data_IF_829595605427
#
_entry.id   IF_829595605427
#
_cell.length_a   1.000
_cell.length_b   1.000
_cell.length_c   1.000
_cell.angle_alpha   90.00
_cell.angle_beta   90.00
_cell.angle_gamma   90.00
#
_symmetry.space_group_name_H-M   'P 1'
#
loop_
_entity.id
_entity.type
_entity.pdbx_description
1 polymer ?
#
# COMPACT_ATOMS: atom_id res chain seq x y z
N UNK A 1 5.26 2.79 -42.85
CA UNK A 1 5.02 3.52 -41.59
C UNK A 1 4.21 4.87 -42.01
N UNK A 2 3.48 5.21 -42.07
CA UNK A 2 2.63 6.78 -42.07
C UNK A 2 3.07 7.14 -40.93
N UNK A 3 3.28 7.94 -40.45
CA UNK A 3 3.05 9.19 -39.04
C UNK A 3 2.33 10.40 -39.66
N UNK A 4 1.92 10.70 -38.62
CA UNK A 4 1.01 12.12 -38.31
C UNK A 4 1.54 12.95 -37.59
N UNK A 5 2.77 14.13 -37.63
CA UNK A 5 3.67 14.90 -37.18
C UNK A 5 2.63 16.43 -37.36
N UNK A 6 2.67 17.11 -36.00
CA UNK A 6 1.66 18.17 -35.66
C UNK A 6 2.54 19.46 -35.42
N UNK A 7 3.63 19.93 -35.88
CA UNK A 7 4.22 21.07 -35.39
C UNK A 7 3.54 22.28 -34.30
N UNK A 8 2.37 22.39 -34.79
CA UNK A 8 1.28 23.23 -34.14
C UNK A 8 1.11 22.88 -32.94
N UNK A 9 1.34 22.06 -32.17
CA UNK A 9 0.85 21.43 -31.38
C UNK A 9 1.29 21.88 -29.80
N UNK A 10 2.53 22.11 -29.84
CA UNK A 10 3.76 22.46 -28.75
C UNK A 10 4.29 21.31 -27.72
N UNK A 11 3.91 20.05 -28.78
CA UNK A 11 4.86 18.94 -28.67
C UNK A 11 6.36 18.86 -29.60
N UNK A 12 7.29 18.46 -29.12
CA UNK A 12 8.41 18.39 -29.55
C UNK A 12 8.11 17.22 -30.60
N UNK A 13 8.92 17.81 -31.99
CA UNK A 13 8.57 16.71 -32.94
C UNK A 13 9.69 15.80 -32.47
N UNK A 14 10.38 15.23 -32.13
CA UNK A 14 11.31 14.12 -31.58
C UNK A 14 9.99 13.35 -30.69
N UNK A 15 9.26 13.84 -29.76
CA UNK A 15 8.56 13.03 -28.97
C UNK A 15 7.12 12.60 -30.10
N UNK A 16 7.05 13.28 -30.50
CA UNK A 16 5.81 12.43 -31.39
C UNK A 16 6.68 11.59 -32.83
N UNK A 17 7.48 11.52 -33.14
CA UNK A 17 7.89 10.54 -33.79
C UNK A 17 8.19 9.47 -32.98
N UNK A 18 8.83 9.23 -31.71
CA UNK A 18 9.27 8.30 -30.62
C UNK A 18 7.35 7.81 -30.66
N UNK A 19 6.63 8.42 -30.11
CA UNK A 19 5.22 8.11 -30.31
C UNK A 19 4.37 7.28 -30.83
N UNK A 20 4.80 7.58 -32.46
CA UNK A 20 3.90 7.02 -33.31
C UNK A 20 4.60 5.71 -33.71
N UNK A 21 5.96 5.70 -33.53
CA UNK A 21 6.76 4.44 -33.84
C UNK A 21 6.69 3.54 -32.64
N UNK A 22 6.48 3.98 -31.80
CA UNK A 22 5.56 3.18 -30.30
C UNK A 22 4.25 2.73 -30.91
N UNK A 23 3.76 3.31 -31.70
CA UNK A 23 2.06 2.61 -31.58
C UNK A 23 2.07 1.96 -32.54
N UNK A 24 3.19 2.14 -33.40
CA UNK A 24 3.42 1.25 -35.13
C UNK A 24 3.69 0.03 -34.73
N UNK A 25 5.01 -0.35 -33.11
CA UNK A 25 5.60 -1.65 -33.00
C UNK A 25 3.97 -1.78 -32.37
N UNK A 26 3.61 -1.29 -31.39
CA UNK A 26 2.25 -1.56 -30.51
C UNK A 26 0.97 -2.26 -30.85
N UNK A 27 0.92 -1.97 -32.67
CA UNK A 27 -0.44 -2.64 -32.74
C UNK A 27 -0.20 -3.53 -33.86
N UNK A 28 1.06 -4.52 -33.82
CA UNK A 28 2.15 -5.38 -34.49
C UNK A 28 1.55 -5.11 -35.91
N UNK A 29 1.94 -3.92 -36.67
CA UNK A 29 2.23 -3.72 -37.59
C UNK A 29 3.13 -3.78 -38.05
N UNK A 30 4.56 -3.76 -37.29
CA UNK A 30 5.72 -4.05 -37.28
C UNK A 30 6.10 -5.73 -36.34
N UNK A 31 6.88 -6.30 -37.33
CA UNK A 31 7.00 -7.87 -36.52
C UNK A 31 8.66 -7.40 -35.63
N UNK A 32 8.71 -7.92 -34.73
CA UNK A 32 10.60 -8.11 -34.44
C UNK A 32 11.45 -8.54 -35.80
N UNK A 33 12.41 -7.49 -35.76
CA UNK A 33 13.20 -7.56 -36.70
C UNK A 33 12.81 -6.72 -38.43
N UNK A 34 11.70 -6.55 -37.91
CA UNK A 34 11.52 -5.14 -39.20
C UNK A 34 12.31 -3.71 -39.38
N UNK A 35 12.43 -3.56 -40.88
CA UNK A 35 13.34 -2.90 -40.82
C UNK A 35 12.40 -1.18 -40.71
N UNK A 36 13.22 -0.33 -40.23
CA UNK A 36 12.37 1.09 -40.05
C UNK A 36 13.06 2.12 -41.54
N UNK A 37 12.47 2.60 -41.93
CA UNK A 37 12.89 3.84 -42.81
C UNK A 37 14.60 4.57 -42.25
N UNK A 38 15.05 4.95 -43.49
CA UNK A 38 16.25 5.06 -42.98
C UNK A 38 16.09 6.17 -42.31
N UNK A 39 17.18 7.20 -41.56
CA UNK A 39 16.81 9.08 -40.90
C UNK A 39 16.55 9.82 -42.38
N UNK A 40 17.41 9.56 -43.20
CA UNK A 40 17.08 10.54 -44.50
C UNK A 40 15.51 10.03 -45.25
N UNK A 41 15.20 9.13 -45.21
CA UNK A 41 14.04 8.71 -45.56
C UNK A 41 12.79 8.65 -45.13
N UNK A 42 12.91 8.63 -43.56
CA UNK A 42 12.16 9.51 -42.72
C UNK A 42 11.71 11.04 -42.56
N UNK A 43 12.93 12.24 -42.44
CA UNK A 43 13.04 13.12 -42.46
C UNK A 43 12.65 13.88 -44.36
N UNK A 44 12.23 12.73 -44.94
CA UNK A 44 11.75 13.24 -46.41
C UNK A 44 10.63 13.02 -46.70
N UNK A 45 9.75 11.97 -46.00
CA UNK A 45 8.50 11.89 -46.16
C UNK A 45 7.59 12.40 -45.35
N UNK A 46 8.02 12.57 -44.15
CA UNK A 46 7.50 13.92 -43.54
C UNK A 46 7.81 15.57 -43.34
N UNK A 47 8.71 15.95 -44.70
CA UNK A 47 9.17 17.11 -45.21
C UNK A 47 9.72 17.71 -43.54
N UNK A 48 10.42 17.33 -42.53
CA UNK A 48 11.21 17.79 -41.73
C UNK A 48 12.77 17.71 -41.35
N UNK A 49 13.31 18.00 -40.32
CA UNK A 49 14.98 17.95 -40.77
C UNK A 49 15.52 16.84 -40.04
N UNK A 50 16.80 16.45 -40.62
CA UNK A 50 17.23 15.08 -39.86
C UNK A 50 17.25 15.08 -38.59
N UNK A 51 17.52 15.93 -37.89
CA UNK A 51 17.49 15.98 -36.28
C UNK A 51 17.05 15.45 -35.27
N UNK A 52 15.31 15.61 -35.48
CA UNK A 52 14.24 14.98 -34.43
C UNK A 52 14.00 13.64 -34.82
N UNK A 53 14.68 13.15 -36.02
CA UNK A 53 14.70 11.99 -36.46
C UNK A 53 15.86 10.99 -35.72
N UNK A 54 17.14 11.72 -35.63
CA UNK A 54 18.49 10.94 -35.44
C UNK A 54 17.73 11.11 -34.09
N UNK A 55 17.38 11.68 -33.20
CA UNK A 55 16.91 11.76 -31.51
C UNK A 55 16.34 10.81 -31.14
N UNK A 56 15.03 10.90 -32.22
CA UNK A 56 13.93 9.91 -31.90
C UNK A 56 14.57 8.47 -31.05
N UNK A 57 15.34 8.00 -32.87
CA UNK A 57 15.86 6.79 -33.19
C UNK A 57 16.50 6.53 -32.29
N UNK A 58 17.72 7.45 -31.95
CA UNK A 58 18.39 7.18 -30.34
C UNK A 58 17.79 6.57 -29.37
N UNK A 59 16.57 7.84 -28.94
CA UNK A 59 15.99 7.42 -27.73
C UNK A 59 15.33 6.36 -27.69
N UNK A 60 14.65 5.60 -29.06
CA UNK A 60 13.72 4.10 -28.72
C UNK A 60 15.08 3.05 -29.29
N UNK A 61 16.00 3.34 -29.61
CA UNK A 61 16.73 2.33 -29.04
C UNK A 61 17.53 2.34 -28.21
N UNK A 62 17.74 3.50 -27.18
CA UNK A 62 18.24 3.10 -25.65
C UNK A 62 17.18 3.02 -25.08
N UNK A 63 16.20 3.00 -25.29
CA UNK A 63 14.70 2.38 -24.53
C UNK A 63 14.30 0.76 -25.09
N UNK A 64 15.48 0.58 -25.70
CA UNK A 64 15.88 -0.62 -26.15
C UNK A 64 14.63 -1.40 -27.09
N UNK A 65 13.47 -0.67 -28.42
CA UNK A 65 12.92 -1.43 -29.02
C UNK A 65 12.78 -1.04 -30.37
N UNK A 66 14.20 -0.30 -30.28
CA UNK A 66 14.99 -0.79 -31.92
C UNK A 66 16.62 -1.26 -31.62
N UNK A 67 16.98 -1.90 -32.74
CA UNK A 67 18.49 -2.47 -32.67
C UNK A 67 19.32 -1.47 -33.73
N UNK A 68 20.45 -0.69 -33.66
CA UNK A 68 20.86 -0.01 -34.58
C UNK A 68 21.94 -0.92 -34.94
N UNK A 69 21.66 -1.60 -36.39
CA UNK A 69 23.31 -2.42 -36.74
C UNK A 69 23.92 -1.07 -38.24
N UNK A 70 25.33 -1.30 -37.47
CA UNK A 70 26.25 -0.51 -38.22
C UNK A 70 26.41 -1.02 -39.46
N UNK A 71 26.22 0.07 -40.44
CA UNK A 71 25.97 0.04 -41.90
C UNK A 71 24.79 -0.96 -42.47
N UNK A 72 23.80 -0.90 -41.49
CA UNK A 72 22.24 -1.45 -41.85
C UNK A 72 21.37 -0.86 -41.97
N UNK A 73 21.18 -0.02 -40.72
CA UNK A 73 20.01 0.60 -40.19
C UNK A 73 19.48 0.00 -38.78
N UNK A 74 18.21 0.56 -38.94
CA UNK A 74 17.70 1.06 -37.52
C UNK A 74 16.55 -0.45 -37.73
N UNK A 75 16.02 -1.46 -36.91
CA UNK A 75 15.28 -2.79 -36.89
C UNK A 75 14.41 -2.23 -35.61
N UNK A 76 13.21 -3.16 -35.62
CA UNK A 76 12.74 -3.06 -34.73
C UNK A 76 13.21 -4.40 -33.28
N UNK A 77 13.34 -3.71 -32.14
CA UNK A 77 14.42 -4.81 -31.52
C UNK A 77 13.43 -6.51 -30.98
N UNK A 78 14.19 -7.53 -31.13
CA UNK A 78 13.48 -8.51 -30.79
C UNK A 78 12.92 -8.24 -29.05
N UNK A 79 11.86 -8.40 -29.16
CA UNK A 79 11.41 -7.88 -27.28
C UNK A 79 11.46 -9.29 -27.01
N UNK A 80 11.94 -9.30 -26.32
CA UNK A 80 12.56 -10.62 -25.22
C UNK A 80 11.06 -11.37 -24.47
N UNK A 81 10.40 -10.03 -24.25
CA UNK A 81 8.79 -10.13 -23.68
C UNK A 81 7.72 -10.43 -24.53
N UNK A 82 7.50 -10.79 -25.79
CA UNK A 82 6.56 -10.96 -26.30
C UNK A 82 6.42 -12.17 -26.60
N UNK A 83 6.66 -13.57 -25.41
CA UNK A 83 6.11 -14.29 -25.38
C UNK A 83 6.53 -15.56 -24.29
N UNK A 84 6.75 -15.02 -23.61
CA UNK A 84 7.50 -14.98 -22.16
C UNK A 84 6.25 -15.14 -21.32
N UNK A 85 5.84 -16.24 -21.46
CA UNK A 85 4.61 -17.01 -19.84
C UNK A 85 5.02 -16.86 -18.78
N UNK A 86 5.98 -15.81 -18.29
CA UNK A 86 7.16 -15.86 -17.79
C UNK A 86 6.52 -16.27 -15.96
N UNK A 87 6.73 -17.71 -16.06
CA UNK A 87 6.79 -18.12 -14.69
C UNK A 87 8.03 -17.90 -14.25
N UNK A 88 8.00 -17.38 -12.89
CA UNK A 88 9.19 -16.95 -11.72
C UNK A 88 10.13 -15.59 -11.91
N UNK A 89 9.43 -15.00 -12.87
CA UNK A 89 9.91 -13.27 -12.35
C UNK A 89 8.96 -11.73 -12.13
N UNK A 90 9.63 -11.88 -10.79
CA UNK A 90 8.84 -10.68 -10.49
C UNK A 90 8.68 -9.39 -11.41
N UNK A 91 7.71 -8.90 -12.42
CA UNK A 91 7.58 -7.91 -13.14
C UNK A 91 7.00 -6.45 -12.89
N UNK A 92 7.77 -5.53 -12.53
CA UNK A 92 7.47 -4.43 -11.87
C UNK A 92 6.22 -3.61 -12.63
N UNK A 93 6.05 -4.12 -13.97
CA UNK A 93 5.02 -3.52 -14.43
C UNK A 93 3.99 -3.97 -14.25
N UNK A 94 3.44 -4.73 -13.89
CA UNK A 94 1.97 -5.48 -13.15
C UNK A 94 1.52 -4.35 -12.10
N UNK A 95 2.63 -3.72 -11.15
CA UNK A 95 2.10 -2.61 -10.65
C UNK A 95 2.76 -1.38 -10.91
N UNK A 96 3.59 -0.91 -11.87
CA UNK A 96 3.54 0.13 -12.04
C UNK A 96 2.37 1.17 -11.47
N UNK A 97 1.48 1.08 -11.78
CA UNK A 97 0.48 2.21 -11.56
C UNK A 97 0.69 2.79 -10.11
N UNK A 98 0.61 1.66 -9.46
CA UNK A 98 0.40 1.69 -7.76
C UNK A 98 1.78 2.26 -7.22
N UNK A 99 3.08 1.55 -7.80
CA UNK A 99 4.52 1.41 -7.73
C UNK A 99 3.88 3.06 -7.56
N UNK A 100 4.40 3.93 -8.62
CA UNK A 100 4.83 5.58 -9.00
C UNK A 100 3.90 6.03 -8.26
N UNK A 101 2.74 5.64 -7.72
CA UNK A 101 1.62 6.32 -6.48
C UNK A 101 2.49 6.07 -5.32
N UNK A 102 3.29 5.50 -4.90
CA UNK A 102 3.85 4.88 -3.88
C UNK A 102 5.01 6.03 -3.47
N UNK A 103 5.55 5.93 -5.07
CA UNK A 103 6.77 6.96 -5.17
C UNK A 103 6.47 8.29 -4.88
N UNK A 104 5.55 8.87 -5.89
CA UNK A 104 5.01 10.38 -5.64
C UNK A 104 4.48 10.84 -4.15
N UNK A 105 4.15 9.75 -2.92
CA UNK A 105 4.15 10.18 -1.62
C UNK A 105 5.12 10.62 -1.12
N UNK A 106 6.55 9.79 -1.52
CA UNK A 106 7.70 10.59 -0.92
C UNK A 106 8.55 11.87 -2.06
N UNK A 107 8.29 12.10 -3.25
CA UNK A 107 8.89 12.85 -3.58
C UNK A 107 8.13 14.26 -3.99
N UNK A 108 6.93 14.34 -3.42
CA UNK A 108 6.24 16.07 -2.85
C UNK A 108 7.08 16.68 -2.46
N UNK A 109 7.30 18.30 -2.92
CA UNK A 109 7.58 19.24 -2.77
C UNK A 109 7.62 19.25 -0.97
N UNK A 110 8.54 19.59 -0.62
CA UNK A 110 8.30 20.03 1.21
C UNK A 110 7.88 21.07 1.16
N UNK A 111 6.96 21.16 1.95
CA UNK A 111 5.98 22.15 2.97
C UNK A 111 4.27 21.69 2.38
N UNK A 112 4.25 20.91 1.53
CA UNK A 112 2.75 20.20 0.96
C UNK A 112 2.03 19.65 2.07
N UNK A 113 0.71 20.02 2.52
CA UNK A 113 0.08 19.29 3.40
C UNK A 113 -0.58 17.87 3.12
N UNK A 114 0.09 16.85 3.73
CA UNK A 114 -0.18 15.47 3.41
C UNK A 114 -0.94 14.62 4.08
N UNK A 115 -2.48 14.97 3.22
CA UNK A 115 -4.03 15.35 4.31
C UNK A 115 -4.23 13.57 4.13
N UNK A 116 -4.06 13.16 2.83
CA UNK A 116 -4.40 11.07 2.96
C UNK A 116 -3.08 10.80 3.82
N UNK A 117 -1.90 11.49 4.62
CA UNK A 117 -0.79 10.77 5.03
C UNK A 117 -1.21 9.33 6.32
N UNK A 118 -0.33 9.03 6.28
CA UNK A 118 -0.63 7.50 7.21
C UNK A 118 -0.13 7.72 8.48
N UNK A 119 0.16 9.07 9.02
CA UNK A 119 0.68 9.13 10.06
C UNK A 119 0.54 10.08 11.08
N UNK A 120 0.62 10.25 12.58
CA UNK A 120 0.25 11.37 13.35
C UNK A 120 0.89 12.85 12.91
N UNK A 121 0.81 13.59 13.07
CA UNK A 121 1.58 14.67 13.38
C UNK A 121 2.99 14.85 14.20
N UNK A 122 4.38 15.14 13.86
CA UNK A 122 5.26 15.39 14.87
C UNK A 122 5.33 15.41 16.02
N UNK A 123 4.48 16.44 16.49
CA UNK A 123 4.40 17.16 17.90
C UNK A 123 2.94 16.49 18.61
N UNK A 124 2.69 15.02 17.92
CA UNK A 124 1.81 14.15 18.78
C UNK A 124 2.42 13.21 18.64
N UNK A 125 3.72 13.07 18.68
CA UNK A 125 4.78 11.32 18.81
C UNK A 125 5.99 11.68 20.17
N UNK A 126 6.22 10.65 20.49
CA UNK A 126 6.80 10.74 21.82
C UNK A 126 8.10 10.69 21.46
N UNK A 127 8.84 11.67 20.85
CA UNK A 127 10.11 11.70 20.41
C UNK A 127 11.31 11.64 21.54
N UNK A 128 10.53 11.99 22.79
CA UNK A 128 11.44 12.16 24.09
C UNK A 128 12.27 10.59 25.02
N UNK A 129 10.83 9.89 24.41
CA UNK A 129 10.67 8.60 25.33
C UNK A 129 11.47 7.51 24.24
N UNK A 130 11.47 7.59 22.84
CA UNK A 130 11.96 7.53 21.75
C UNK A 130 14.04 7.65 21.71
N UNK A 131 14.24 8.73 22.46
CA UNK A 131 15.53 9.64 22.42
C UNK A 131 16.19 8.61 23.84
N UNK A 132 15.14 8.60 25.16
CA UNK A 132 15.17 7.96 26.23
C UNK A 132 15.82 6.11 25.48
N UNK A 133 15.16 5.89 25.33
CA UNK A 133 15.22 4.61 24.35
C UNK A 133 16.52 3.95 24.01
N UNK A 134 16.91 4.85 22.76
CA UNK A 134 17.98 4.97 21.90
C UNK A 134 19.41 5.01 22.69
N UNK A 135 18.94 6.20 23.90
CA UNK A 135 20.41 5.99 24.20
C UNK A 135 20.88 5.19 25.79
N UNK A 136 19.56 4.23 25.73
CA UNK A 136 19.86 2.92 26.92
C UNK A 136 20.56 2.31 26.12
N UNK A 137 19.68 1.98 25.02
CA UNK A 137 20.54 0.86 24.06
C UNK A 137 21.71 1.30 23.99
N UNK A 138 22.11 2.44 23.61
CA UNK A 138 24.01 2.34 22.84
C UNK A 138 24.94 2.52 24.05
N UNK A 139 24.01 2.67 25.55
CA UNK A 139 24.86 2.71 26.62
C UNK A 139 24.96 0.94 27.15
N UNK A 140 24.15 0.13 26.98
CA UNK A 140 23.75 -0.97 27.75
C UNK A 140 23.92 -1.89 26.94
N UNK A 141 23.71 -2.36 25.68
CA UNK A 141 23.73 -3.15 24.81
C UNK A 141 24.29 -2.97 23.60
N UNK A 142 25.97 -3.15 23.52
CA UNK A 142 26.01 -2.53 22.45
C UNK A 142 26.30 -3.70 21.36
N UNK A 143 26.12 -5.38 21.80
CA UNK A 143 25.79 -5.96 21.02
C UNK A 143 24.80 -5.68 20.09
N UNK A 144 23.54 -4.96 20.82
CA UNK A 144 22.52 -4.82 19.77
C UNK A 144 23.04 -3.97 18.39
N UNK A 145 23.84 -2.74 18.42
CA UNK A 145 24.81 -1.76 17.57
C UNK A 145 25.31 -2.74 16.86
N UNK A 146 25.94 -3.53 16.57
CA UNK A 146 26.97 -4.44 15.91
C UNK A 146 26.28 -5.58 15.47
N UNK A 147 25.98 -6.04 15.64
CA UNK A 147 25.31 -7.57 15.49
C UNK A 147 23.54 -7.68 15.11
N UNK A 148 23.75 -8.31 13.84
CA UNK A 148 21.93 -8.69 13.68
C UNK A 148 21.21 -9.54 15.05
N UNK A 149 19.52 -9.47 15.06
CA UNK A 149 19.27 -10.14 15.50
C UNK A 149 18.77 -11.18 14.73
N UNK A 150 18.20 -11.96 15.64
CA UNK A 150 18.12 -13.72 15.78
C UNK A 150 16.95 -13.57 14.60
N UNK A 151 17.01 -14.50 13.62
CA UNK A 151 15.62 -14.37 12.35
C UNK A 151 14.56 -14.39 13.10
N UNK A 152 14.08 -14.71 14.20
CA UNK A 152 12.97 -14.82 15.11
C UNK A 152 12.64 -13.53 15.22
N UNK A 153 13.65 -12.68 15.47
CA UNK A 153 13.31 -11.67 15.91
C UNK A 153 14.16 -11.32 17.90
N UNK A 154 14.75 -10.22 18.24
CA UNK A 154 14.78 -9.98 19.12
C UNK A 154 14.12 -10.69 20.38
N UNK A 155 14.89 -11.11 21.75
CA UNK A 155 13.78 -12.30 22.57
C UNK A 155 13.06 -11.32 23.35
N UNK A 156 13.40 -10.08 23.74
CA UNK A 156 12.82 -9.25 24.59
C UNK A 156 11.60 -8.73 23.90
N UNK A 157 11.75 -8.21 22.59
CA UNK A 157 10.82 -7.98 21.66
C UNK A 157 9.23 -8.90 21.38
N UNK A 158 10.01 -9.79 21.10
CA UNK A 158 8.78 -11.08 21.04
C UNK A 158 8.12 -11.18 22.46
N UNK A 159 8.69 -11.46 23.65
CA UNK A 159 8.19 -11.29 25.15
C UNK A 159 7.03 -10.05 24.90
N UNK A 160 7.39 -8.73 24.75
CA UNK A 160 6.50 -8.12 24.87
C UNK A 160 5.30 -7.76 23.50
N UNK A 161 5.02 -8.47 22.05
CA UNK A 161 4.41 -8.78 21.63
C UNK A 161 3.87 -9.91 21.99
N UNK A 162 4.24 -10.65 22.57
CA UNK A 162 3.44 -12.27 22.86
C UNK A 162 2.37 -11.56 24.41
N UNK A 163 2.88 -10.45 25.47
CA UNK A 163 2.45 -9.86 26.43
C UNK A 163 0.69 -8.85 25.56
N UNK A 164 1.52 -8.48 24.61
CA UNK A 164 0.48 -7.47 23.87
C UNK A 164 -0.52 -8.41 23.09
N UNK A 165 -0.63 -9.47 22.21
CA UNK A 165 -1.38 -10.23 21.60
C UNK A 165 -2.10 -10.85 22.61
N UNK A 166 -1.71 -11.33 23.70
CA UNK A 166 -2.77 -12.18 25.06
C UNK A 166 -3.55 -10.90 25.61
N UNK A 167 -2.97 -9.57 25.85
CA UNK A 167 -4.28 -8.67 25.84
C UNK A 167 -5.36 -8.50 25.30
N UNK A 168 -5.31 -8.94 23.41
CA UNK A 168 -6.38 -8.88 22.58
C UNK A 168 -6.53 -10.14 22.79
N UNK A 169 -6.97 -11.10 23.55
CA UNK A 169 -7.12 -12.38 24.22
C UNK A 169 -7.23 -13.38 22.92
N UNK A 170 -6.10 -13.39 21.84
CA UNK A 170 -5.54 -13.96 21.09
C UNK A 170 -4.17 -14.74 21.96
N UNK A 171 -4.60 -16.06 22.37
CA UNK A 171 -4.26 -17.11 23.24
C UNK A 171 -2.98 -17.93 22.82
N UNK A 172 -1.95 -17.21 22.24
CA UNK A 172 -0.60 -17.21 21.29
C UNK A 172 0.83 -17.84 22.21
N UNK A 173 1.29 -18.31 22.28
CA UNK A 173 2.70 -19.16 22.20
C UNK A 173 4.22 -18.23 22.06
N UNK A 174 5.16 -18.28 22.47
CA UNK A 174 6.34 -17.75 22.28
C UNK A 174 6.32 -18.10 20.74
N UNK A 175 7.44 -19.39 20.57
CA UNK A 175 7.34 -20.18 19.16
C UNK A 175 6.19 -19.34 17.83
N UNK A 176 5.25 -18.84 18.62
CA UNK A 176 4.22 -18.39 17.10
C UNK A 176 4.97 -17.24 16.91
N UNK A 177 5.86 -16.13 17.76
CA UNK A 177 5.58 -15.03 17.52
C UNK A 177 7.22 -14.16 16.48
N UNK A 178 6.98 -13.70 15.52
CA UNK A 178 7.66 -13.42 14.26
C UNK A 178 8.11 -12.39 14.35
N UNK A 179 9.23 -11.54 14.63
CA UNK A 179 9.74 -9.78 14.43
C UNK A 179 9.84 -9.58 12.93
N UNK A 180 9.15 -8.63 12.21
CA UNK A 180 9.34 -8.44 11.11
C UNK A 180 9.83 -7.13 10.53
N UNK A 181 10.27 -6.57 9.35
CA UNK A 181 10.41 -5.18 9.47
C UNK A 181 9.43 -4.44 8.70
N UNK A 182 8.93 -4.24 9.73
CA UNK A 182 7.07 -4.03 9.59
C UNK A 182 6.26 -4.37 9.27
N UNK A 183 4.82 -4.72 8.98
CA UNK A 183 4.04 -5.11 8.56
C UNK A 183 4.03 -5.85 6.89
N UNK A 184 5.41 -4.75 6.30
CA UNK A 184 5.18 -4.65 4.61
C UNK A 184 5.69 -6.22 4.88
N UNK A 185 6.87 -6.60 5.33
CA UNK A 185 7.53 -7.63 5.58
C UNK A 185 7.15 -8.72 5.51
N UNK A 186 6.13 -8.37 6.97
CA UNK A 186 5.44 -9.70 7.61
C UNK A 186 4.63 -10.43 5.99
N UNK A 187 3.52 -9.53 5.39
CA UNK A 187 2.53 -9.07 4.08
C UNK A 187 3.58 -9.82 3.24
N UNK A 188 5.13 -9.66 2.75
CA UNK A 188 5.39 -10.06 1.77
C UNK A 188 6.45 -11.86 2.10
N UNK A 189 6.44 -11.98 3.38
CA UNK A 189 6.76 -13.44 3.47
C UNK A 189 5.90 -14.30 3.42
N UNK A 190 4.45 -14.02 3.65
CA UNK A 190 3.29 -14.37 3.75
C UNK A 190 2.55 -14.83 2.31
N UNK A 191 2.56 -13.87 1.25
CA UNK A 191 2.54 -13.28 0.19
C UNK A 191 3.43 -14.90 -0.76
N UNK A 192 5.10 -14.39 -0.82
CA UNK A 192 5.99 -15.62 -0.92
C UNK A 192 6.10 -17.13 -0.95
N UNK A 193 5.22 -16.94 0.47
CA UNK A 193 5.28 -18.65 0.89
C UNK A 193 4.17 -19.41 0.61
N UNK A 194 3.01 -18.67 1.12
CA UNK A 194 1.50 -18.94 0.38
C UNK A 194 0.98 -18.93 -0.79
N UNK A 195 1.76 -18.13 -2.00
CA UNK A 195 1.04 -18.03 -2.82
C UNK A 195 2.19 -18.13 -4.12
N UNK A 196 0.96 -18.20 -5.28
CA UNK A 196 1.61 -18.38 -6.49
C UNK A 196 1.10 -17.71 -6.97
N UNK A 197 2.07 -17.84 -8.56
CA UNK A 197 1.43 -16.63 -9.68
C UNK A 197 0.10 -17.28 -10.40
N UNK A 198 -1.33 -16.56 -10.58
CA UNK A 198 -1.84 -17.32 -11.09
C UNK A 198 -3.40 -17.77 -9.92
N UNK A 199 -2.79 -17.69 -8.30
CA UNK A 199 -3.86 -17.84 -7.15
C UNK A 199 -4.72 -16.85 -7.33
N UNK A 200 -5.22 -16.97 -6.70
CA UNK A 200 -7.05 -16.38 -6.49
C UNK A 200 -6.73 -16.00 -4.79
N UNK A 201 -6.68 -14.26 -4.81
CA UNK A 201 -6.74 -14.12 -3.03
C UNK A 201 -7.99 -13.11 -3.41
N UNK A 202 -8.66 -12.87 -1.49
CA UNK A 202 -9.64 -12.21 -1.69
C UNK A 202 -8.84 -10.71 -0.87
N UNK A 203 -9.55 -9.84 -1.44
CA UNK A 203 -9.03 -8.45 -0.40
C UNK A 203 -10.07 -7.54 -0.58
N UNK A 204 -10.23 -6.41 0.68
CA UNK A 204 -11.44 -5.87 0.66
C UNK A 204 -11.57 -4.59 -0.44
N UNK A 205 -12.68 -4.59 -0.91
CA UNK A 205 -13.00 -2.91 -1.65
C UNK A 205 -13.80 -2.06 -0.88
N UNK A 206 -13.45 -1.08 -0.75
CA UNK A 206 -12.04 -0.50 -1.04
C UNK A 206 -11.03 -0.98 0.31
N UNK A 207 -9.58 -1.13 0.15
CA UNK A 207 -8.77 -1.85 0.74
C UNK A 207 -7.52 -1.10 0.38
N UNK A 208 -6.43 -1.66 1.44
CA UNK A 208 -4.91 -1.15 0.77
C UNK A 208 -4.46 -1.14 -0.11
N UNK A 209 -3.87 -0.07 -1.46
CA UNK A 209 -3.20 0.28 -2.00
C UNK A 209 -1.63 -0.70 -2.24
N UNK A 210 -0.82 -0.33 -1.56
CA UNK A 210 0.16 -1.03 -1.53
C UNK A 210 0.54 -2.57 -1.37
N UNK A 211 -1.02 -3.17 -0.62
CA UNK A 211 -0.98 -4.60 -0.61
C UNK A 211 -1.22 -5.26 -2.03
N UNK A 212 -2.19 -4.22 -3.30
CA UNK A 212 -2.46 -4.43 -3.76
C UNK A 212 -1.29 -4.70 -5.04
N UNK A 213 -0.68 -3.87 -4.85
CA UNK A 213 0.69 -3.21 -5.69
C UNK A 213 1.59 -5.33 -5.49
N UNK A 214 1.94 -5.25 -3.84
CA UNK A 214 2.62 -6.42 -3.50
C UNK A 214 1.80 -7.76 -4.22
N UNK A 215 0.64 -8.02 -4.14
CA UNK A 215 -0.14 -9.16 -4.76
C UNK A 215 0.14 -9.00 -5.96
N UNK A 216 -0.45 -7.95 -6.72
CA UNK A 216 -0.10 -8.02 -8.79
C UNK A 216 1.76 -8.44 -8.70
N UNK A 217 2.17 -7.54 -7.87
CA UNK A 217 3.81 -7.79 -8.57
C UNK A 217 3.93 -9.24 -8.33
N UNK A 218 3.33 -10.31 -7.07
CA UNK A 218 3.52 -11.80 -7.25
C UNK A 218 2.67 -12.22 -8.75
N UNK A 219 1.50 -11.48 -9.16
CA UNK A 219 1.25 -12.21 -10.62
C UNK A 219 -0.66 -13.34 -9.99
N UNK A 220 -0.85 -12.67 -8.75
CA UNK A 220 -1.75 -13.16 -8.08
C UNK A 220 -3.18 -12.73 -8.71
N UNK A 221 -4.04 -13.03 -8.40
CA UNK A 221 -5.81 -12.31 -9.15
C UNK A 221 -6.83 -12.06 -7.69
N UNK A 222 -7.12 -10.54 -7.52
CA UNK A 222 -7.40 -9.77 -6.71
C UNK A 222 -9.20 -10.35 -7.02
N UNK A 223 -9.74 -10.65 -5.91
CA UNK A 223 -11.06 -10.36 -6.30
C UNK A 223 -11.35 -9.16 -5.24
N UNK A 224 -12.34 -8.25 -5.23
CA UNK A 224 -12.53 -7.70 -4.31
C UNK A 224 -13.69 -7.62 -3.56
N UNK A 225 -14.04 -7.90 -2.71
CA UNK A 225 -14.93 -8.05 -1.72
C UNK A 225 -15.53 -6.60 -1.04
N UNK A 226 -16.78 -6.61 -1.40
CA UNK A 226 -17.58 -5.34 -1.16
C UNK A 226 -17.05 -4.95 0.82
N UNK A 227 -16.91 -3.45 0.96
CA UNK A 227 -16.85 -3.66 2.42
C UNK A 227 -17.89 -2.29 3.08
N UNK A 228 -18.58 -2.77 3.58
CA UNK A 228 -19.59 -2.01 4.94
C UNK A 228 -19.06 -1.55 5.78
N UNK A 229 -20.26 -0.74 6.54
CA UNK A 229 -19.40 0.08 7.54
C UNK A 229 -19.38 -0.86 8.66
N UNK A 230 -19.57 -2.18 8.82
CA UNK A 230 -19.66 -3.46 10.12
C UNK A 230 -18.53 -4.28 9.41
N UNK A 231 -17.40 -4.12 8.15
CA UNK A 231 -16.64 -4.69 7.67
C UNK A 231 -16.53 -5.65 6.19
N UNK A 232 -16.41 -6.44 5.82
CA UNK A 232 -16.50 -6.84 4.47
C UNK A 232 -18.13 -7.72 4.37
N UNK A 233 -18.46 -7.93 3.63
CA UNK A 233 -19.94 -8.21 3.11
C UNK A 233 -20.10 -10.02 3.47
N UNK A 234 -20.76 -10.78 3.80
CA UNK A 234 -20.47 -12.34 4.09
C UNK A 234 -21.30 -13.00 2.91
N UNK A 235 -22.23 -12.14 2.50
CA UNK A 235 -23.53 -12.66 1.68
C UNK A 235 -22.56 -12.64 0.32
N UNK A 236 -22.10 -11.33 -0.14
CA UNK A 236 -21.05 -10.93 -1.32
C UNK A 236 -19.94 -11.94 -1.16
N UNK A 237 -19.05 -12.24 0.04
CA UNK A 237 -18.34 -13.33 0.20
C UNK A 237 -18.60 -14.68 -0.50
N UNK A 238 -19.93 -15.05 0.39
CA UNK A 238 -20.76 -16.17 -0.21
C UNK A 238 -20.70 -16.55 -1.57
N UNK A 239 -21.14 -15.30 -1.88
CA UNK A 239 -21.43 -15.42 -3.68
C UNK A 239 -20.24 -15.44 -4.53
N UNK A 240 -19.33 -15.01 -4.18
CA UNK A 240 -17.90 -14.39 -4.60
C UNK A 240 -17.07 -16.22 -4.58
N UNK A 241 -17.26 -16.98 -3.64
CA UNK A 241 -16.79 -18.71 -3.50
C UNK A 241 -17.66 -19.69 -4.44
N UNK A 242 -18.71 -19.23 -5.02
CA UNK A 242 -18.87 -19.97 -6.22
C UNK A 242 -18.06 -19.95 -6.93
N UNK A 243 -17.65 -18.83 -7.41
CA UNK A 243 -17.33 -18.23 -8.79
C UNK A 243 -15.37 -18.76 -8.75
N UNK A 244 -15.13 -18.39 -7.61
CA UNK A 244 -13.78 -18.44 -6.99
C UNK A 244 -13.30 -19.07 -5.98
N UNK A 245 -12.12 -19.56 -5.86
CA UNK A 245 -11.30 -20.36 -4.97
C UNK A 245 -10.08 -19.77 -4.16
N UNK A 246 -10.47 -18.70 -3.10
CA UNK A 246 -9.31 -17.72 -2.62
C UNK A 246 -8.46 -18.72 -1.99
N UNK A 247 -7.35 -18.72 -1.51
CA UNK A 247 -6.77 -18.94 -0.94
C UNK A 247 -6.22 -18.04 0.36
N UNK A 248 -6.36 -17.04 0.21
CA UNK A 248 -5.85 -15.74 1.45
C UNK A 248 -6.88 -15.03 1.03
N UNK A 249 -7.50 -14.19 1.99
CA UNK A 249 -8.34 -13.09 2.83
C UNK A 249 -7.59 -12.11 3.01
N UNK A 250 -7.08 -11.31 2.76
CA UNK A 250 -6.38 -9.88 3.46
C UNK A 250 -7.57 -9.30 3.99
N UNK A 251 -7.59 -8.72 5.26
CA UNK A 251 -8.64 -7.65 5.60
C UNK A 251 -7.70 -6.93 6.83
N UNK A 252 -8.54 -5.64 7.43
CA UNK A 252 -8.12 -5.24 8.73
C UNK A 252 -9.54 -4.94 9.37
N UNK A 253 -9.60 -5.72 10.42
CA UNK A 253 -10.44 -6.05 11.41
C UNK A 253 -10.87 -4.75 12.41
N UNK A 254 -10.02 -3.59 12.48
CA UNK A 254 -10.08 -2.94 13.53
C UNK A 254 -9.40 -1.28 12.34
N UNK A 255 -10.14 -0.74 12.47
CA UNK A 255 -9.76 0.83 12.01
C UNK A 255 -9.35 0.93 10.62
N UNK A 256 -10.30 -0.04 9.18
CA UNK A 256 -10.11 -0.69 8.35
C UNK A 256 -9.38 0.72 7.41
N UNK A 257 -8.42 0.28 6.55
CA UNK A 257 -7.58 1.75 5.48
C UNK A 257 -8.37 1.43 4.08
N UNK A 258 -9.04 1.74 3.66
CA UNK A 258 -8.85 3.60 4.00
C UNK A 258 -10.38 3.92 5.20
N UNK A 259 -11.59 2.96 5.55
CA UNK A 259 -12.69 3.55 5.58
C UNK A 259 -12.60 3.96 6.97
N UNK A 260 -11.89 3.64 7.91
CA UNK A 260 -11.57 3.61 9.51
C UNK A 260 -12.93 2.74 10.21
N UNK A 261 -13.64 2.06 9.50
CA UNK A 261 -14.71 1.01 10.25
C UNK A 261 -13.87 -0.22 10.88
N UNK A 262 -14.71 -0.76 11.69
CA UNK A 262 -14.55 -1.60 12.51
C UNK A 262 -15.39 -3.10 12.22
N UNK A 263 -14.37 -4.43 12.23
CA UNK A 263 -15.41 -5.23 12.00
C UNK A 263 -16.46 -5.53 13.13
N UNK A 264 -17.67 -5.91 12.40
CA UNK A 264 -18.48 -6.33 13.47
C UNK A 264 -18.98 -7.86 14.51
N UNK A 265 -18.89 -7.98 15.30
CA UNK A 265 -18.80 -9.67 15.58
C UNK A 265 -19.25 -10.20 14.73
N UNK A 266 -20.80 -10.43 14.65
CA UNK A 266 -21.79 -11.04 13.51
C UNK A 266 -21.05 -11.45 12.56
N UNK A 267 -20.51 -10.23 12.10
CA UNK A 267 -19.71 -10.46 10.58
C UNK A 267 -18.45 -11.39 10.47
N UNK A 268 -17.57 -10.99 11.74
CA UNK A 268 -16.39 -11.71 11.49
C UNK A 268 -16.68 -13.14 12.24
N UNK A 269 -18.05 -13.33 12.73
CA UNK A 269 -18.73 -15.13 13.03
C UNK A 269 -18.69 -15.81 11.14
N UNK A 270 -19.72 -15.09 10.55
CA UNK A 270 -19.98 -15.61 9.66
C UNK A 270 -18.47 -15.33 8.52
N UNK A 271 -17.77 -14.55 8.01
CA UNK A 271 -16.92 -14.64 7.66
C UNK A 271 -15.87 -15.82 7.84
N UNK A 272 -15.26 -15.96 9.14
CA UNK A 272 -14.75 -17.48 9.84
C UNK A 272 -15.21 -18.89 9.57
N UNK A 273 -16.83 -19.11 9.62
CA UNK A 273 -17.34 -19.62 8.97
C UNK A 273 -17.39 -20.18 7.40
N UNK A 274 -17.52 -18.76 7.06
CA UNK A 274 -16.82 -19.45 5.61
C UNK A 274 -15.40 -19.85 5.32
N UNK A 275 -14.73 -19.58 6.26
CA UNK A 275 -13.62 -19.38 5.82
C UNK A 275 -13.24 -21.08 5.99
N UNK A 276 -13.58 -21.56 7.20
CA UNK A 276 -13.41 -23.20 7.59
C UNK A 276 -14.42 -23.97 6.42
N UNK A 277 -15.46 -23.85 6.18
CA UNK A 277 -16.09 -24.58 5.20
C UNK A 277 -15.52 -24.06 3.47
N UNK A 278 -14.91 -23.44 3.14
CA UNK A 278 -14.42 -23.49 1.81
C UNK A 278 -12.30 -23.40 1.95
N UNK A 279 -11.90 -23.56 3.12
CA UNK A 279 -10.64 -24.09 2.99
C UNK A 279 -9.54 -22.74 2.84
N UNK A 280 -9.72 -21.48 2.96
CA UNK A 280 -9.28 -20.57 3.08
C UNK A 280 -9.03 -19.67 4.07
N UNK A 281 -7.29 -18.88 4.23
CA UNK A 281 -7.13 -18.44 5.44
C UNK A 281 -7.21 -16.75 5.26
N UNK A 282 -7.26 -16.39 6.66
CA UNK A 282 -7.40 -14.92 6.50
C UNK A 282 -5.88 -14.11 6.74
N UNK A 283 -5.44 -12.92 6.41
CA UNK A 283 -4.39 -12.46 6.81
C UNK A 283 -4.83 -11.04 7.34
N UNK A 284 -4.84 -10.95 8.55
CA UNK A 284 -5.56 -9.98 9.36
C UNK A 284 -4.32 -8.94 9.31
N UNK A 285 -4.35 -7.97 8.92
CA UNK A 285 -3.65 -6.94 9.41
C UNK A 285 -4.30 -5.64 10.22
N UNK A 286 -3.54 -5.73 11.66
CA UNK A 286 -4.26 -4.72 12.42
C UNK A 286 -3.10 -3.39 13.18
N UNK A 287 -2.76 -3.50 11.83
CA UNK A 287 -1.26 -2.04 12.24
C UNK A 287 -2.07 -1.00 12.80
N UNK A 288 -3.23 -0.53 12.57
CA UNK A 288 -4.14 0.81 13.21
C UNK A 288 -4.95 0.48 14.65
N UNK A 289 -4.59 -1.06 15.36
CA UNK A 289 -4.85 -1.62 16.97
C UNK A 289 -4.42 -0.39 17.82
N UNK A 290 -3.43 0.19 17.83
CA UNK A 290 -2.73 1.29 18.75
C UNK A 290 -3.73 2.25 18.60
N UNK A 291 -4.65 3.27 17.61
CA UNK A 291 -5.56 4.15 17.48
C UNK A 291 -7.21 3.97 18.41
N UNK A 292 -7.48 2.21 18.15
CA UNK A 292 -8.87 1.82 18.77
C UNK A 292 -8.72 2.65 20.67
N UNK A 293 -10.11 3.21 20.68
CA UNK A 293 -10.42 3.70 21.81
C UNK A 293 -11.04 2.85 22.74
N UNK A 294 -12.02 1.75 21.93
CA UNK A 294 -12.65 0.58 22.55
C UNK A 294 -12.15 -0.67 22.23
N UNK A 295 -12.14 -1.58 22.73
CA UNK A 295 -11.90 -3.22 22.69
C UNK A 295 -12.52 -3.66 21.84
N UNK A 296 -12.34 -4.20 20.66
CA UNK A 296 -13.32 -5.34 19.70
C UNK A 296 -12.55 -6.02 19.43
N UNK A 297 -13.56 -7.11 18.92
CA UNK A 297 -12.81 -8.39 18.64
C UNK A 297 -12.08 -8.50 17.51
N UNK A 298 -11.35 -9.08 17.36
CA UNK A 298 -10.70 -9.97 15.97
C UNK A 298 -10.74 -11.24 15.36
N UNK A 299 -10.36 -11.09 14.01
CA UNK A 299 -10.78 -12.47 13.51
C UNK A 299 -9.86 -13.62 14.09
N UNK A 300 -8.82 -13.29 14.51
CA UNK A 300 -7.03 -14.05 15.12
C UNK A 300 -7.77 -13.92 16.33
N UNK A 301 -8.40 -12.97 17.54
CA UNK A 301 -9.38 -13.36 18.29
C UNK A 301 -10.50 -14.51 19.15
N UNK A 302 -11.07 -14.25 17.89
CA UNK A 302 -12.31 -15.33 17.66
C UNK A 302 -11.77 -16.69 17.44
N UNK A 303 -10.76 -16.61 16.47
CA UNK A 303 -10.38 -18.36 15.80
C UNK A 303 -9.49 -18.98 16.39
N UNK A 304 -8.43 -17.89 17.09
CA UNK A 304 -7.20 -18.55 17.78
C UNK A 304 -5.94 -19.07 16.82
N UNK A 305 -5.89 -18.28 16.29
CA UNK A 305 -5.01 -18.87 14.66
C UNK A 305 -4.81 -19.55 14.23
N UNK A 306 -6.24 -20.53 14.10
CA UNK A 306 -6.42 -21.47 13.36
C UNK A 306 -5.79 -21.62 11.30
N UNK A 307 -7.05 -20.60 11.27
CA UNK A 307 -7.25 -19.55 9.87
C UNK A 307 -7.02 -18.56 9.99
N UNK A 308 -6.28 -18.00 10.84
CA UNK A 308 -6.06 -16.36 10.92
C UNK A 308 -4.41 -16.36 11.30
N UNK A 309 -3.86 -16.06 10.45
CA UNK A 309 -2.58 -14.91 9.90
C UNK A 309 -2.47 -13.50 10.90
N UNK A 310 -2.51 -13.37 12.22
CA UNK A 310 -1.84 -11.96 12.35
C UNK A 310 -0.80 -11.03 12.29
N UNK A 311 -1.36 -9.85 11.59
CA UNK A 311 0.10 -9.06 11.38
C UNK A 311 0.11 -7.77 12.01
N UNK A 312 1.32 -7.27 12.97
CA UNK A 312 0.99 -5.71 13.57
C UNK A 312 2.16 -5.18 13.30
N UNK A 313 2.27 -3.98 13.85
CA UNK A 313 3.57 -3.12 13.83
C UNK A 313 3.64 -1.61 14.73
N UNK A 314 4.47 -1.49 14.56
CA UNK A 314 4.52 -0.06 15.60
C UNK A 314 5.08 1.38 14.39
N UNK A 315 5.43 1.01 13.41
CA UNK A 315 4.82 2.28 12.45
C UNK A 315 4.51 3.75 12.31
N UNK A 316 3.08 3.10 12.79
CA UNK A 316 2.15 4.05 12.89
C UNK A 316 1.77 4.92 14.04
N UNK A 317 2.81 4.11 15.02
CA UNK A 317 3.08 4.85 16.74
C UNK A 317 4.20 5.53 17.28
N UNK A 318 4.90 4.44 17.59
CA UNK A 318 5.96 4.54 17.66
C UNK A 318 7.44 5.43 16.57
N UNK A 319 7.57 4.39 15.75
CA UNK A 319 8.38 5.51 14.51
C UNK A 319 8.72 4.36 13.32
N UNK A 320 8.57 5.51 12.27
CA UNK A 320 8.40 4.40 10.69
C UNK A 320 9.71 4.55 10.55
N UNK A 321 10.94 5.02 11.20
CA UNK A 321 12.21 5.17 10.65
C UNK A 321 13.03 3.63 11.52
N UNK A 322 12.30 3.02 12.17
CA UNK A 322 12.58 1.89 12.88
C UNK A 322 12.22 0.66 12.31
N UNK A 323 11.03 0.80 11.57
CA UNK A 323 10.72 -0.52 10.46
C UNK A 323 10.44 -1.81 11.31
N UNK A 324 9.64 -1.28 12.75
CA UNK A 324 9.67 -2.74 13.23
C UNK A 324 7.93 -3.00 12.99
N UNK A 325 8.00 -4.29 12.67
CA UNK A 325 6.49 -5.14 12.86
C UNK A 325 6.51 -6.85 13.56
N UNK A 326 5.56 -7.51 13.56
CA UNK A 326 5.77 -8.64 13.54
C UNK A 326 4.19 -9.78 12.91
N UNK A 327 4.52 -11.02 13.28
CA UNK A 327 3.34 -11.95 12.69
C UNK A 327 3.27 -12.98 13.37
N UNK A 328 1.83 -13.03 13.94
CA UNK A 328 1.64 -14.29 14.80
C UNK A 328 0.89 -14.91 13.74
N UNK A 329 1.26 -16.70 14.20
CA UNK A 329 0.41 -17.60 13.76
C UNK A 329 0.73 -18.86 13.72
N UNK A 330 0.12 -19.97 13.24
CA UNK A 330 0.61 -21.07 13.72
C UNK A 330 1.94 -21.49 13.75
N UNK A 331 2.59 -22.28 14.65
CA UNK A 331 4.05 -22.71 14.85
C UNK A 331 4.61 -23.20 13.65
N UNK A 332 3.98 -23.68 12.93
CA UNK A 332 4.55 -24.62 11.24
C UNK A 332 4.70 -23.48 10.63
N UNK A 333 3.68 -22.66 10.33
CA UNK A 333 3.76 -21.65 9.54
C UNK A 333 4.86 -20.67 10.01
N UNK A 334 5.16 -20.31 11.27
CA UNK A 334 6.41 -19.37 11.58
C UNK A 334 7.14 -19.98 11.20
N UNK A 335 7.42 -21.44 11.85
CA UNK A 335 9.14 -21.50 11.15
C UNK A 335 9.30 -21.53 10.06
N UNK A 336 8.30 -22.20 8.53
CA UNK A 336 8.66 -21.96 7.36
C UNK A 336 9.03 -20.32 6.95
N UNK A 337 8.43 -19.88 7.27
CA UNK A 337 8.14 -17.72 7.06
C UNK A 337 9.76 -17.75 7.54
N UNK A 338 10.16 -18.42 8.86
CA UNK A 338 11.42 -17.88 9.37
C UNK A 338 12.77 -18.40 8.06
N UNK A 339 12.56 -20.09 7.34
CA UNK A 339 13.02 -20.43 6.93
C UNK A 339 13.02 -19.17 5.45
N UNK A 340 12.16 -18.67 4.98
CA UNK A 340 12.15 -17.98 4.18
C UNK A 340 12.55 -16.69 4.12
N UNK A 341 12.56 -15.72 5.34
CA UNK A 341 13.09 -14.60 6.09
C UNK A 341 14.40 -14.71 6.01
N UNK A 342 15.10 -15.77 6.37
CA UNK A 342 16.51 -16.14 6.58
C UNK A 342 17.48 -15.94 5.11
N UNK A 343 16.70 -16.45 3.88
CA UNK A 343 16.95 -16.42 2.97
C UNK A 343 16.78 -14.77 2.41
N UNK A 344 15.48 -14.38 2.53
CA UNK A 344 15.42 -12.79 1.87
C UNK A 344 16.18 -11.78 2.85
N UNK A 345 16.38 -11.72 3.81
CA UNK A 345 16.86 -10.52 4.56
C UNK A 345 17.81 -11.12 6.03
N UNK A 346 18.08 -12.21 6.19
CA UNK A 346 19.06 -13.02 7.12
C UNK A 346 18.20 -12.80 8.19
N UNK A 347 18.11 -11.35 8.96
CA UNK A 347 17.16 -10.92 9.94
C UNK A 347 17.28 -9.84 10.12
N UNK A 348 16.60 -9.15 11.39
CA UNK A 348 16.09 -7.84 11.61
C UNK A 348 16.86 -6.97 12.29
N UNK A 349 16.94 -5.12 12.22
CA UNK A 349 17.99 -4.66 13.03
C UNK A 349 17.64 -5.20 14.46
N UNK A 350 18.71 -5.04 14.53
CA UNK A 350 18.81 -5.66 16.22
C UNK A 350 18.41 -4.32 17.00
N UNK A 351 19.48 -3.24 16.65
CA UNK A 351 19.21 -2.07 17.16
C UNK A 351 17.85 -1.37 17.18
N UNK A 352 17.43 -1.81 16.32
CA UNK A 352 15.73 -0.88 16.14
C UNK A 352 14.90 -2.00 17.07
N UNK A 353 15.11 -3.47 16.65
CA UNK A 353 14.15 -4.15 17.82
C UNK A 353 14.53 -4.11 19.24
N UNK A 354 16.04 -3.90 19.42
CA UNK A 354 15.94 -3.51 20.89
C UNK A 354 15.41 -2.01 21.41
N UNK A 355 15.82 -1.09 20.69
CA UNK A 355 14.92 0.41 21.12
C UNK A 355 13.58 0.01 20.85
N UNK A 356 12.99 -0.50 20.18
CA UNK A 356 11.66 -0.82 20.54
C UNK A 356 11.20 -1.53 21.53
N UNK A 357 12.07 -2.63 21.94
CA UNK A 357 11.70 -3.34 23.02
C UNK A 357 11.88 -3.01 24.50
N UNK A 358 12.38 -1.97 24.92
CA UNK A 358 13.05 -1.20 25.64
C UNK A 358 12.30 0.16 25.87
N UNK A 359 11.60 0.52 24.69
CA UNK A 359 10.48 1.65 24.67
C UNK A 359 8.96 1.26 24.85
N UNK A 360 8.89 -0.13 24.75
CA UNK A 360 7.80 -1.28 25.27
C UNK A 360 7.76 -1.01 26.84
N UNK A 361 9.19 -1.71 27.17
CA UNK A 361 9.21 -2.18 28.46
C UNK A 361 9.26 -1.44 29.87
N UNK A 362 9.70 -0.37 29.48
CA UNK A 362 9.89 1.22 30.39
C UNK A 362 7.81 1.39 30.60
N UNK A 363 7.52 1.23 30.13
CA UNK A 363 5.71 1.43 30.15
C UNK A 363 5.27 3.00 29.79
N UNK A 364 6.66 3.80 29.64
CA UNK A 364 5.79 5.39 28.66
C UNK A 364 5.11 5.26 27.75
N UNK A 365 5.10 4.42 26.30
CA UNK A 365 4.78 3.84 25.90
C UNK A 365 3.22 3.49 26.09
N UNK A 366 2.76 3.04 26.37
CA UNK A 366 1.26 2.39 27.21
C UNK A 366 0.24 4.41 27.55
N UNK A 367 1.12 5.07 28.47
CA UNK A 367 0.87 6.05 28.40
C UNK A 367 0.76 7.25 27.43
N UNK A 368 1.47 6.91 26.39
CA UNK A 368 1.45 7.80 25.17
C UNK A 368 0.05 7.25 24.41
N UNK A 369 0.12 6.41 24.30
CA UNK A 369 -0.54 5.45 23.36
C UNK A 369 -1.99 6.11 24.13
N UNK A 370 -2.66 6.16 25.37
CA UNK A 370 -3.51 6.56 25.62
C UNK A 370 -3.58 7.88 25.74
N UNK A 371 -2.84 9.05 25.70
CA UNK A 371 -3.04 10.27 25.21
C UNK A 371 -3.51 10.38 23.61
N UNK A 372 -2.80 9.61 23.31
CA UNK A 372 -2.55 9.82 21.48
C UNK A 372 -4.50 9.69 21.45
N UNK A 373 -4.87 8.14 21.53
CA UNK A 373 -6.32 7.78 21.32
C UNK A 373 -6.85 9.14 21.91
N UNK A 374 -7.09 9.67 22.76
CA UNK A 374 -7.68 11.18 23.63
C UNK A 374 -7.61 12.11 21.70
N UNK A 375 -6.64 12.42 21.68
CA UNK A 375 -6.14 13.42 20.56
C UNK A 375 -7.15 13.29 19.30
N UNK A 376 -6.47 12.14 19.07
CA UNK A 376 -8.17 11.70 17.42
C UNK A 376 -8.53 11.44 17.43
N UNK A 377 -9.40 10.96 18.43
CA UNK A 377 -10.90 10.92 18.88
C UNK A 377 -11.01 12.23 18.86
N UNK A 378 -10.80 13.51 19.22
CA UNK A 378 -11.01 14.85 19.56
C UNK A 378 -11.10 15.08 17.72
N UNK A 379 -9.61 14.85 17.45
CA UNK A 379 -9.76 15.28 15.86
C UNK A 379 -10.77 14.66 14.65
N UNK A 380 -11.11 13.22 15.17
CA UNK A 380 -12.02 12.91 14.30
C UNK A 380 -13.20 13.31 14.41
N UNK A 381 -13.74 13.55 15.85
CA UNK A 381 -15.04 14.55 15.85
C UNK A 381 -14.99 16.06 15.44
N UNK A 382 -14.20 16.63 15.22
CA UNK A 382 -14.10 17.69 14.71
C UNK A 382 -14.16 17.44 13.27
N UNK A 383 -13.18 16.90 12.70
CA UNK A 383 -12.82 16.77 11.21
C UNK A 383 -14.72 15.73 10.57
N UNK A 384 -15.46 14.98 11.14
CA UNK A 384 -17.02 14.67 10.92
C UNK A 384 -17.15 16.42 10.90
N UNK A 385 -17.50 16.79 11.76
CA UNK A 385 -18.43 17.86 12.09
C UNK A 385 -18.18 18.80 10.77
N UNK A 386 -16.80 19.11 10.62
CA UNK A 386 -16.43 19.87 9.44
C UNK A 386 -16.74 19.59 7.83
N UNK A 387 -16.62 17.93 7.48
CA UNK A 387 -17.06 17.65 6.76
C UNK A 387 -18.29 17.70 6.43
N UNK A 388 -19.39 17.07 7.27
CA UNK A 388 -20.91 16.96 7.42
C UNK A 388 -21.50 18.62 7.08
N UNK A 389 -20.89 19.20 7.79
CA UNK A 389 -21.47 20.88 7.69
C UNK A 389 -21.14 21.46 6.47
N UNK A 390 -20.33 20.87 5.64
CA UNK A 390 -19.79 21.39 4.34
C UNK A 390 -20.94 20.39 3.10
N UNK A 391 -21.54 19.63 3.61
CA UNK A 391 -22.17 18.81 2.50
C UNK A 391 -21.75 17.32 2.07
N UNK A 392 -20.58 17.21 2.97
CA UNK A 392 -19.53 15.68 2.67
C UNK A 392 -20.37 14.53 2.85
N UNK A 393 -20.45 13.35 2.37
CA UNK A 393 -21.12 11.89 3.13
C UNK A 393 -19.45 11.61 3.83
N UNK A 394 -19.73 10.77 4.82
CA UNK A 394 -18.94 10.35 5.77
C UNK A 394 -19.17 8.96 5.37
N UNK A 395 -18.45 7.75 5.46
CA UNK A 395 -18.75 6.39 4.69
C UNK A 395 -19.21 6.07 6.28
N UNK A 396 -18.68 6.16 7.25
CA UNK A 396 -18.94 5.45 8.37
C UNK A 396 -18.85 6.36 10.09
N UNK A 397 -19.82 6.17 11.08
CA UNK A 397 -19.22 7.08 12.18
C UNK A 397 -17.84 6.27 12.69
N UNK A 398 -16.85 7.44 13.29
CA UNK A 398 -15.70 6.93 13.37
C UNK A 398 -15.74 6.35 15.21
N UNK A 399 -15.23 4.92 15.36
CA UNK A 399 -14.85 4.44 16.63
C UNK A 399 -13.51 4.82 17.17
N UNK A 400 -12.50 5.74 16.23
CA UNK A 400 -11.39 5.57 16.63
C UNK A 400 -10.37 5.91 15.01
N UNK A 401 -9.28 5.70 15.46
CA UNK A 401 -8.33 5.73 13.60
C UNK A 401 -7.94 7.09 13.32
N UNK A 402 -7.19 6.70 12.50
CA UNK A 402 -6.81 8.26 11.72
C UNK A 402 -7.62 8.60 10.78
N UNK A 403 -8.20 7.85 9.96
CA UNK A 403 -8.98 7.96 8.48
C UNK A 403 -10.17 8.15 8.83
N UNK A 404 -10.78 9.24 8.02
CA UNK A 404 -12.06 8.95 7.76
C UNK A 404 -11.94 9.11 6.01
N UNK A 405 -13.30 8.10 5.64
CA UNK A 405 -13.20 8.03 4.17
C UNK A 405 -14.38 8.83 3.33
N UNK A 406 -14.33 10.11 3.04
CA UNK A 406 -15.37 10.89 2.36
C UNK A 406 -15.72 11.02 1.41
N UNK A 407 -16.80 11.96 0.65
CA UNK A 407 -16.97 12.19 -0.39
C UNK A 407 -17.60 13.82 -0.45
N UNK A 408 -17.34 14.41 -1.41
CA UNK A 408 -18.57 15.70 -1.39
C UNK A 408 -19.87 15.38 -2.60
N UNK A 409 -20.50 16.47 -2.50
CA UNK A 409 -21.33 16.55 -2.86
C UNK A 409 -20.66 16.56 -4.52
N UNK A 410 -21.62 16.76 -5.77
CA UNK A 410 -21.21 16.37 -6.94
C UNK A 410 -20.14 16.09 -7.33
N UNK A 411 -19.28 15.09 -7.10
CA UNK A 411 -17.88 15.26 -7.67
C UNK A 411 -17.76 13.42 -7.68
N UNK A 412 -17.87 12.92 -8.56
CA UNK A 412 -17.94 11.32 -8.79
C UNK A 412 -16.36 10.65 -9.02
N UNK A 413 -15.32 11.52 -9.46
CA UNK A 413 -13.93 11.21 -9.82
C UNK A 413 -13.07 11.87 -8.66
N UNK A 414 -12.56 11.06 -7.66
CA UNK A 414 -11.52 11.51 -6.66
C UNK A 414 -10.29 12.41 -7.25
N UNK A 415 -10.14 12.21 -8.89
CA UNK A 415 -9.00 12.59 -9.10
C UNK A 415 -8.94 14.09 -9.10
N UNK A 416 -10.34 14.95 -9.69
CA UNK A 416 -10.48 15.79 -9.50
C UNK A 416 -10.05 16.61 -8.30
N UNK A 417 -10.41 15.97 -6.81
CA UNK A 417 -9.94 16.40 -5.59
C UNK A 417 -8.47 16.20 -5.40
N UNK A 418 -7.72 15.95 -6.06
CA UNK A 418 -6.25 15.77 -6.38
C UNK A 418 -5.56 16.96 -6.74
N UNK A 419 -6.29 17.35 -7.95
CA UNK A 419 -6.50 18.42 -8.45
C UNK A 419 -6.11 19.62 -8.15
N UNK A 420 -7.72 19.70 -7.02
CA UNK A 420 -7.99 20.58 -6.56
C UNK A 420 -7.18 21.13 -5.25
N UNK A 421 -6.74 19.83 -4.55
CA UNK A 421 -6.28 20.03 -3.61
C UNK A 421 -5.04 20.25 -3.60
N UNK A 422 -3.89 20.81 -4.96
CA UNK A 422 -2.52 21.03 -5.33
C UNK A 422 -3.04 22.49 -5.33
N UNK A 423 -4.08 23.13 -5.74
CA UNK A 423 -4.50 24.12 -5.59
C UNK A 423 -4.32 25.23 -4.19
N UNK A 424 -4.33 24.23 -3.21
CA UNK A 424 -4.42 24.82 -2.10
C UNK A 424 -3.29 23.91 -1.03
N UNK A 425 -2.21 23.47 -1.71
CA UNK A 425 -0.85 22.53 -1.40
C UNK A 425 -1.59 22.04 -0.32
N UNK A 426 -2.27 21.14 -0.87
CA UNK A 426 -2.55 19.65 -0.21
C UNK A 426 -2.51 18.88 -0.82
N UNK A 427 -1.93 17.52 -0.39
CA UNK A 427 -1.88 16.51 -1.34
C UNK A 427 -2.73 15.39 -0.90
N UNK A 428 -3.29 14.62 -2.19
CA UNK A 428 -4.14 13.13 -1.65
C UNK A 428 -3.50 11.95 -1.98
N UNK A 429 -4.59 11.41 -2.35
CA UNK A 429 -4.99 10.10 -2.95
C UNK A 429 -6.00 9.64 -3.36
N UNK A 430 -6.21 9.89 -4.92
CA UNK A 430 -7.56 9.21 -5.51
C UNK A 430 -8.02 7.90 -5.27
N UNK A 431 -9.27 7.89 -4.87
CA UNK A 431 -10.01 6.44 -4.08
C UNK A 431 -10.02 5.68 -5.39
N UNK A 432 -9.70 5.48 -6.24
CA UNK A 432 -9.34 4.59 -7.45
C UNK A 432 -8.30 3.57 -6.68
N UNK A 433 -7.11 4.30 -6.54
CA UNK A 433 -6.09 3.41 -5.65
C UNK A 433 -6.40 2.39 -4.52
N UNK A 434 -7.82 2.68 -3.84
CA UNK A 434 -8.10 1.91 -2.98
C UNK A 434 -8.94 0.99 -3.41
N UNK A 435 -9.48 0.85 -4.92
CA UNK A 435 -10.05 0.14 -4.95
C UNK A 435 -9.15 -1.41 -5.97
N UNK A 436 -9.42 -2.57 -5.94
CA UNK A 436 -8.40 -3.52 -6.65
C UNK A 436 -8.31 -3.34 -8.33
N UNK A 437 -10.03 -2.92 -8.64
CA UNK A 437 -9.72 -2.89 -9.93
C UNK A 437 -9.41 -1.46 -10.55
N UNK A 438 -9.02 -0.39 -9.85
CA UNK A 438 -8.92 0.87 -10.05
C UNK A 438 -10.50 2.02 -10.90
N UNK A 439 -10.99 1.21 -10.43
CA UNK A 439 -12.24 1.70 -11.15
C UNK A 439 -12.62 3.21 -10.17
N UNK A 440 -13.34 3.82 -10.87
CA UNK A 440 -13.44 5.29 -10.81
C UNK A 440 -14.06 5.38 -9.15
N UNK A 441 -13.86 6.05 -8.42
CA UNK A 441 -14.57 6.15 -7.02
C UNK A 441 -14.54 8.06 -6.75
N UNK A 442 -15.48 8.45 -5.85
CA UNK A 442 -16.16 9.85 -5.21
C UNK A 442 -15.20 9.71 -3.97
N UNK A 443 -14.62 9.09 -3.41
CA UNK A 443 -14.60 8.80 -2.72
C UNK A 443 -12.62 9.36 -1.97
N UNK A 444 -12.38 9.71 -1.01
CA UNK A 444 -11.14 9.82 -0.77
C UNK A 444 -10.31 9.76 0.74
N UNK A 445 -9.60 9.59 0.78
CA UNK A 445 -8.87 8.50 2.47
C UNK A 445 -8.74 10.28 3.06
N UNK A 446 -8.96 10.87 4.11
CA UNK A 446 -8.66 12.47 4.60
C UNK A 446 -8.25 11.71 6.19
N UNK A 447 -7.35 11.99 6.30
CA UNK A 447 -6.55 12.04 8.16
C UNK A 447 -7.16 13.04 8.87
N UNK A 448 -7.88 12.58 9.76
CA UNK A 448 -7.91 13.65 10.62
C UNK A 448 -7.25 14.22 11.55
N UNK A 449 -6.14 13.93 12.04
CA UNK A 449 -5.66 14.94 12.65
C UNK A 449 -4.71 15.85 12.20
N UNK A 450 -5.01 15.97 10.45
CA UNK A 450 -4.48 17.40 9.75
C UNK A 450 -5.68 17.77 9.50
N UNK A 451 -6.90 17.60 9.61
CA UNK A 451 -8.38 18.18 8.99
C UNK A 451 -8.41 19.70 9.47
N UNK A 452 -8.22 19.65 10.49
CA UNK A 452 -8.03 21.85 11.06
C UNK A 452 -7.34 22.54 10.65
N UNK A 453 -6.28 21.49 9.89
CA UNK A 453 -5.25 22.47 8.67
C UNK A 453 -6.05 23.60 8.65
N UNK A 454 -5.51 24.97 8.54
CA UNK A 454 -5.91 25.92 7.33
C UNK A 454 -6.49 25.38 5.86
N UNK A 455 -4.98 24.78 5.17
CA UNK A 455 -5.55 25.03 3.74
C UNK A 455 -6.14 23.58 3.80
N UNK A 456 -6.38 21.95 4.59
CA UNK A 456 -7.27 21.45 4.63
C UNK A 456 -9.06 21.62 4.80
N UNK A 457 -8.94 23.11 5.58
CA UNK A 457 -9.95 23.38 5.83
C UNK A 457 -10.69 24.23 4.42
N UNK A 458 -9.63 25.15 4.02
CA UNK A 458 -9.93 25.87 2.57
C UNK A 458 -10.24 24.81 1.48
N UNK A 459 -9.73 23.54 1.42
CA UNK A 459 -10.09 22.82 0.33
C UNK A 459 -11.25 22.15 0.68
N UNK A 460 -11.26 21.82 1.94
CA UNK A 460 -12.64 20.96 2.32
C UNK A 460 -13.77 21.62 2.23
N UNK A 461 -14.10 22.86 1.99
CA UNK A 461 -14.91 24.10 1.52
C UNK A 461 -15.08 24.89 0.10
N UNK A 462 -14.01 24.32 -0.30
CA UNK A 462 -13.89 24.55 -2.07
C UNK A 462 -14.53 23.25 -2.74
N UNK A 463 -14.33 22.20 -2.51
CA UNK A 463 -14.76 20.99 -2.92
C UNK A 463 -15.92 20.84 -2.74
N UNK A 464 -16.32 21.13 -1.58
CA UNK A 464 -18.04 21.29 -1.70
C UNK A 464 -18.97 22.06 -2.47
N UNK A 465 -17.83 23.04 -2.97
CA UNK A 465 -19.34 24.38 -3.92
C UNK A 465 -18.83 23.97 -5.43
N UNK A 466 -17.67 23.37 -5.64
CA UNK A 466 -18.18 22.47 -6.81
C UNK A 466 -18.79 21.81 -7.42
N UNK A 467 -19.44 20.95 -6.85
CA UNK A 467 -20.86 20.74 -6.91
C UNK A 467 -21.78 20.51 -6.88
N UNK A 468 -22.23 22.01 -6.66
CA UNK A 468 -23.67 22.27 -6.75
C UNK A 468 -23.85 23.42 -7.40
#
# INVERSE_FOLDING_TARGET
>A
MKLILDASTGIPLTEQIVAGVKAWIGNREARPGARLPSIRQLAAENGISRFPVIEAYDRLVSQGLLDSRQGSGFYVADSPLAGRSACGWSDPSLAEDLSDHILEQFNHPSGTLKLAGGFVPETWRDVEGLTQAIRAISRNEIDSVIHYATPMGHPELRRQVLLRVRQLGIAAELPQVLITTGASQALDLVVRHLLKPGDTVFVEDPGYYNLFGLLRLHGVQLVGVPHTANGPDPDATEALLRQHKPKLFFTNSVLQNPTGSTLAPPVAFRLLELARRHGFRFVEDDIFSDFQTHFTDRLATLDQLEHVIYIGGFSKTVSASLRVGYLVADKALVKDLVDVKVLTSVAGSHFAEAVTAALLERGGYRKYVERLRLRVREACANAVRQLTGNGWEVFCQPSGGNFLWARPPGIEDSRELVTLGEEYGVTLAPGNYFRPGGETSAWIRINAAYANEPRAVAFMKAAAGRGG
#
